data_IF_722490729457
#
_entry.id   IF_722490729457
#
_cell.length_a   1.000
_cell.length_b   1.000
_cell.length_c   1.000
_cell.angle_alpha   90.00
_cell.angle_beta   90.00
_cell.angle_gamma   90.00
#
_symmetry.space_group_name_H-M   'P 1'
#
loop_
_entity.id
_entity.type
_entity.pdbx_description
1 polymer ?
#
# COMPACT_ATOMS: atom_id res chain seq x y z
N UNK A 1 -13.41 20.02 -34.59
CA UNK A 1 -14.22 18.79 -33.48
C UNK A 1 -14.63 19.93 -32.19
N UNK A 2 -15.76 19.57 -31.78
CA UNK A 2 -16.59 20.30 -30.93
C UNK A 2 -15.73 19.82 -29.23
N UNK A 3 -15.54 20.34 -28.19
CA UNK A 3 -15.00 20.22 -26.91
C UNK A 3 -16.02 19.34 -26.19
N UNK A 4 -17.41 19.11 -26.46
CA UNK A 4 -18.41 18.25 -26.03
C UNK A 4 -18.12 16.98 -27.07
N UNK A 5 -17.91 16.84 -27.74
CA UNK A 5 -17.56 15.49 -28.62
C UNK A 5 -16.82 14.57 -28.22
N UNK A 6 -15.25 15.44 -27.75
CA UNK A 6 -14.35 15.36 -27.22
C UNK A 6 -14.37 14.56 -25.90
N UNK A 7 -14.95 15.62 -24.79
CA UNK A 7 -15.50 14.58 -24.04
C UNK A 7 -16.33 14.04 -23.59
N UNK A 8 -17.39 13.32 -24.98
CA UNK A 8 -18.17 12.28 -25.14
C UNK A 8 -17.68 11.38 -25.30
N UNK A 9 -16.14 11.51 -26.38
CA UNK A 9 -15.46 10.01 -26.70
C UNK A 9 -14.47 9.67 -25.33
N UNK A 10 -13.91 10.89 -24.18
CA UNK A 10 -13.65 10.52 -23.50
C UNK A 10 -14.31 9.88 -22.12
N UNK A 11 -15.62 9.64 -21.97
CA UNK A 11 -16.66 9.12 -21.26
C UNK A 11 -17.01 7.88 -21.95
N UNK A 12 -17.11 8.27 -23.04
CA UNK A 12 -17.29 6.75 -23.90
C UNK A 12 -16.21 5.53 -23.75
N UNK A 13 -14.99 5.72 -23.76
CA UNK A 13 -13.50 5.13 -23.86
C UNK A 13 -13.85 4.67 -22.03
N UNK A 14 -13.81 5.73 -21.38
CA UNK A 14 -14.51 5.13 -19.62
C UNK A 14 -15.34 4.34 -19.70
N UNK A 15 -15.86 3.93 -20.01
CA UNK A 15 -17.42 3.07 -20.28
C UNK A 15 -17.10 1.58 -20.92
N UNK A 16 -16.31 1.76 -21.41
CA UNK A 16 -15.96 -0.15 -22.39
C UNK A 16 -15.03 -0.76 -21.23
N UNK A 17 -14.31 -0.23 -20.21
CA UNK A 17 -13.34 -0.97 -19.18
C UNK A 17 -14.04 -2.52 -18.90
N UNK A 18 -15.23 -2.27 -18.56
CA UNK A 18 -15.91 -3.72 -18.13
C UNK A 18 -16.07 -5.02 -19.51
N UNK A 19 -14.80 -5.55 -19.36
CA UNK A 19 -14.89 -6.70 -19.86
C UNK A 19 -14.74 -7.68 -18.35
N UNK A 20 -15.86 -8.51 -17.92
CA UNK A 20 -15.50 -9.39 -16.82
C UNK A 20 -14.51 -10.71 -17.48
N UNK A 21 -13.50 -10.53 -17.57
CA UNK A 21 -12.63 -11.80 -17.25
C UNK A 21 -12.51 -12.20 -15.95
N UNK A 22 -12.93 -13.39 -15.35
CA UNK A 22 -12.64 -13.78 -14.65
C UNK A 22 -11.33 -13.91 -14.01
N UNK A 23 -10.13 -13.34 -13.67
CA UNK A 23 -9.10 -13.69 -13.58
C UNK A 23 -8.74 -13.60 -11.69
N UNK A 24 -9.64 -14.55 -10.91
CA UNK A 24 -10.01 -14.71 -9.51
C UNK A 24 -8.45 -14.82 -8.87
N UNK A 25 -8.53 -14.48 -7.56
CA UNK A 25 -7.51 -14.67 -6.49
C UNK A 25 -7.79 -16.24 -6.27
N UNK A 26 -6.73 -17.26 -6.75
CA UNK A 26 -6.04 -18.28 -7.36
C UNK A 26 -6.08 -18.88 -5.78
N UNK A 27 -5.47 -18.22 -5.20
CA UNK A 27 -4.96 -18.14 -3.81
C UNK A 27 -5.48 -18.00 -2.63
N UNK A 28 -5.47 -18.81 -1.23
CA UNK A 28 -6.30 -18.39 -0.13
C UNK A 28 -5.37 -17.65 0.43
N UNK A 29 -4.03 -17.91 0.69
CA UNK A 29 -2.88 -17.27 1.00
C UNK A 29 -1.89 -16.58 0.29
N UNK A 30 -1.39 -15.09 0.27
CA UNK A 30 -0.48 -14.70 -0.05
C UNK A 30 0.88 -14.03 0.85
N UNK A 31 2.19 -14.43 1.05
CA UNK A 31 3.17 -13.75 1.90
C UNK A 31 4.27 -12.91 0.84
N UNK A 32 4.66 -11.56 1.39
CA UNK A 32 5.61 -11.07 0.31
C UNK A 32 6.58 -10.25 1.09
N UNK A 33 7.52 -10.25 0.32
CA UNK A 33 8.38 -8.59 1.07
C UNK A 33 7.59 -7.39 -0.09
N UNK A 34 7.46 -6.54 0.70
CA UNK A 34 6.82 -5.01 0.17
C UNK A 34 8.24 -4.07 0.73
N UNK A 35 8.91 -3.47 -0.89
CA UNK A 35 9.29 -2.39 -0.87
C UNK A 35 9.52 -0.75 -0.99
N UNK A 36 9.81 0.40 -0.92
CA UNK A 36 9.35 1.70 -0.86
C UNK A 36 9.93 2.13 0.14
N UNK A 37 8.38 3.33 0.17
CA UNK A 37 8.18 4.14 1.89
C UNK A 37 7.73 3.10 2.90
N UNK A 38 7.29 2.30 2.38
CA UNK A 38 6.94 1.43 3.72
C UNK A 38 7.73 -0.05 3.59
N UNK A 39 8.79 -0.51 4.01
CA UNK A 39 9.59 -1.61 3.22
C UNK A 39 9.15 -2.87 5.17
N UNK A 40 9.29 -3.42 4.28
CA UNK A 40 8.15 -4.54 5.45
C UNK A 40 7.75 -5.71 4.45
N UNK A 41 7.10 -6.87 5.28
CA UNK A 41 6.29 -8.00 5.10
C UNK A 41 5.07 -7.37 4.99
N UNK A 42 4.39 -7.99 4.07
CA UNK A 42 2.74 -8.29 3.73
C UNK A 42 2.65 -9.57 3.34
N UNK A 43 1.13 -9.54 4.22
CA UNK A 43 0.04 -11.03 4.24
C UNK A 43 -0.85 -10.68 3.77
N UNK A 44 -1.47 -11.57 2.45
CA UNK A 44 -3.11 -11.37 1.79
C UNK A 44 -3.71 -12.55 2.62
N UNK A 45 -5.13 -12.13 2.50
CA UNK A 45 -6.00 -13.51 2.89
C UNK A 45 -7.06 -13.16 1.98
N UNK A 46 -7.23 -14.05 0.66
CA UNK A 46 -8.51 -13.96 -0.24
C UNK A 46 -9.74 -14.42 0.24
N UNK A 47 -10.68 -13.18 0.49
CA UNK A 47 -11.64 -13.67 0.95
C UNK A 47 -12.89 -14.06 -0.20
N UNK A 48 -12.54 -13.58 -1.37
CA UNK A 48 -13.42 -13.89 -2.53
C UNK A 48 -12.54 -13.76 -4.09
N UNK A 49 -13.17 -14.50 -4.53
CA UNK A 49 -12.55 -14.13 -5.80
C UNK A 49 -11.94 -12.61 -6.35
N UNK A 50 -12.80 -11.70 -5.35
CA UNK A 50 -12.55 -10.43 -6.33
C UNK A 50 -12.57 -9.49 -4.53
N UNK A 51 -12.18 -10.08 -3.40
CA UNK A 51 -12.16 -9.29 -2.31
C UNK A 51 -10.82 -9.91 -1.46
N UNK A 52 -9.84 -9.33 -0.75
CA UNK A 52 -9.19 -9.28 0.04
C UNK A 52 -8.57 -8.78 1.41
N UNK A 53 -8.52 -9.05 2.45
CA UNK A 53 -8.00 -8.30 3.38
C UNK A 53 -6.40 -8.41 3.05
N UNK A 54 -5.64 -7.63 3.41
CA UNK A 54 -3.29 -7.04 3.49
C UNK A 54 -3.37 -6.40 4.83
N UNK A 55 -2.69 -7.57 5.41
CA UNK A 55 -1.83 -6.95 6.52
C UNK A 55 -0.52 -6.47 5.83
N UNK A 56 0.27 -5.40 6.10
CA UNK A 56 1.54 -5.05 6.10
C UNK A 56 1.92 -4.48 7.28
N UNK A 57 3.38 -5.38 7.80
CA UNK A 57 4.21 -4.57 8.73
C UNK A 57 5.36 -4.48 8.42
N UNK A 58 5.78 -2.90 8.73
CA UNK A 58 7.01 -1.99 7.72
C UNK A 58 7.82 -1.70 9.50
N UNK A 59 8.61 -2.26 9.25
CA UNK A 59 9.87 -2.18 10.10
C UNK A 59 11.32 -0.82 9.85
N UNK A 60 11.04 0.23 10.22
CA UNK A 60 12.07 1.12 10.04
C UNK A 60 13.10 1.55 10.97
N UNK A 61 14.31 0.92 10.61
CA UNK A 61 15.61 1.87 11.50
C UNK A 61 16.43 2.21 11.11
N UNK A 62 16.87 4.25 11.49
CA UNK A 62 17.63 4.74 10.98
C UNK A 62 18.45 4.45 12.63
N UNK A 63 19.28 5.73 12.04
CA UNK A 63 20.64 6.35 12.93
C UNK A 63 19.73 7.18 14.51
N UNK A 64 18.96 8.49 14.16
CA UNK A 64 18.17 9.31 14.49
C UNK A 64 16.69 8.64 15.05
N UNK A 65 16.20 7.00 14.14
CA UNK A 65 14.57 7.34 14.22
C UNK A 65 14.55 5.49 14.62
N UNK A 66 13.53 5.00 15.70
CA UNK A 66 13.09 3.97 15.00
C UNK A 66 10.91 4.46 14.14
N UNK A 67 10.85 3.65 13.52
CA UNK A 67 9.62 3.42 12.68
C UNK A 67 8.62 2.09 12.86
N UNK A 68 7.89 1.89 13.64
CA UNK A 68 7.52 0.71 13.11
C UNK A 68 5.64 0.97 12.87
N UNK A 69 5.40 0.08 11.84
CA UNK A 69 3.77 0.28 11.65
C UNK A 69 3.08 -0.66 11.39
N UNK A 70 1.72 -0.89 11.62
CA UNK A 70 1.29 -2.50 11.03
C UNK A 70 -0.26 -1.63 10.32
N UNK A 71 -0.37 -1.97 9.46
CA UNK A 71 -1.19 -1.36 8.46
C UNK A 71 -2.38 -2.86 8.44
N UNK A 72 -3.71 -2.45 8.35
CA UNK A 72 -4.68 -3.57 7.70
C UNK A 72 -5.88 -2.84 6.37
N UNK A 73 -5.66 -3.40 5.26
CA UNK A 73 -6.34 -3.18 4.33
C UNK A 73 -7.18 -4.42 3.72
N UNK A 74 -8.58 -3.39 3.54
CA UNK A 74 -9.50 -4.50 2.53
C UNK A 74 -9.53 -3.77 0.90
N UNK A 75 -9.25 -4.85 0.33
CA UNK A 75 -8.76 -4.77 -1.20
C UNK A 75 -9.91 -5.03 -1.77
N UNK A 76 -10.31 -4.84 -3.52
CA UNK A 76 -11.35 -4.82 -4.01
C UNK A 76 -10.69 -5.72 -5.52
N UNK A 77 -10.13 -6.67 -6.23
CA UNK A 77 -9.31 -7.18 -6.70
C UNK A 77 -10.08 -7.21 -8.18
N UNK A 78 -9.80 -6.82 -9.42
CA UNK A 78 -10.25 -6.64 -10.95
C UNK A 78 -9.18 -6.85 -11.59
N UNK A 79 -9.80 -7.99 -12.52
CA UNK A 79 -8.48 -8.36 -13.53
C UNK A 79 -8.92 -7.77 -14.61
N UNK A 80 -7.73 -7.52 -15.12
CA UNK A 80 -7.40 -6.69 -16.71
C UNK A 80 -7.25 -8.19 -17.64
N UNK A 81 -6.33 -8.97 -17.02
CA UNK A 81 -6.20 -10.12 -18.39
C UNK A 81 -6.18 -11.08 -17.49
N UNK A 82 -5.68 -12.64 -17.93
CA UNK A 82 -5.44 -13.48 -17.44
C UNK A 82 -4.19 -13.59 -16.04
N UNK A 83 -3.38 -12.60 -16.26
CA UNK A 83 -1.88 -12.73 -15.23
C UNK A 83 -2.37 -11.40 -14.38
N UNK A 84 -2.93 -10.35 -15.03
CA UNK A 84 -2.79 -9.32 -14.85
C UNK A 84 -4.03 -9.02 -14.01
N UNK A 85 -3.91 -7.59 -13.03
CA UNK A 85 -5.27 -7.51 -11.75
C UNK A 85 -4.57 -6.00 -11.43
N UNK A 86 -5.67 -5.05 -11.50
CA UNK A 86 -5.40 -3.06 -10.44
C UNK A 86 -6.59 -4.04 -9.20
N UNK A 87 -5.84 -3.63 -7.81
CA UNK A 87 -6.64 -3.71 -7.00
C UNK A 87 -6.77 -2.43 -6.26
N UNK A 88 -8.01 -1.75 -5.76
CA UNK A 88 -8.46 -0.77 -5.02
C UNK A 88 -8.66 -1.12 -3.29
N UNK A 89 -8.92 -0.35 -2.35
CA UNK A 89 -8.93 -0.76 -1.09
C UNK A 89 -8.51 0.94 -0.34
N UNK A 90 -9.49 0.34 0.95
CA UNK A 90 -9.12 0.98 1.68
C UNK A 90 -9.04 0.09 3.43
N UNK A 91 -8.40 0.93 4.43
CA UNK A 91 -7.93 0.41 5.60
C UNK A 91 -7.28 1.60 6.79
N UNK A 92 -6.37 1.04 7.94
CA UNK A 92 -5.99 1.41 8.70
C UNK A 92 -4.61 1.09 9.11
N UNK A 93 -4.11 1.93 10.17
CA UNK A 93 -2.88 1.82 10.21
C UNK A 93 -2.43 2.17 11.74
N UNK A 94 -1.62 1.65 12.78
CA UNK A 94 -1.40 1.81 14.19
C UNK A 94 -0.04 1.27 13.92
N UNK A 95 0.93 2.57 14.49
CA UNK A 95 2.77 2.56 14.76
C UNK A 95 2.90 3.41 15.95
N UNK A 96 4.41 3.36 15.95
CA UNK A 96 5.56 3.77 17.18
C UNK A 96 6.11 4.77 15.79
N UNK A 97 6.61 5.72 16.47
CA UNK A 97 7.69 6.56 16.06
C UNK A 97 8.59 7.38 17.17
N UNK A 98 9.75 6.56 17.44
CA UNK A 98 10.51 6.53 18.58
C UNK A 98 11.80 7.60 17.69
N UNK A 99 11.85 8.78 18.36
CA UNK A 99 13.25 9.48 18.10
C UNK A 99 14.12 9.11 19.18
N UNK A 100 15.28 8.87 18.60
CA UNK A 100 16.56 8.39 19.39
C UNK A 100 17.06 9.44 20.00
N UNK A 101 17.32 9.01 21.34
CA UNK A 101 18.24 9.88 22.15
C UNK A 101 19.42 10.24 20.95
N UNK A 102 19.64 12.11 20.40
CA UNK A 102 20.84 12.42 19.98
C UNK A 102 21.40 13.46 21.16
N UNK A 103 22.94 13.83 21.25
CA UNK A 103 23.52 15.39 21.40
C UNK A 103 23.90 15.92 20.33
N UNK A 104 23.09 17.18 20.32
CA UNK A 104 23.73 18.26 18.96
C UNK A 104 24.88 18.83 19.56
N UNK A 105 26.33 18.64 18.81
CA UNK A 105 26.91 18.84 19.20
C UNK A 105 27.60 20.45 18.61
N UNK A 106 26.73 21.01 17.84
CA UNK A 106 26.73 22.61 17.95
C UNK A 106 26.03 23.26 18.22
N UNK A 107 25.59 22.54 19.22
CA UNK A 107 23.80 23.70 19.96
C UNK A 107 24.20 23.18 21.46
N UNK A 108 24.92 22.25 21.99
CA UNK A 108 24.96 21.69 23.18
C UNK A 108 23.50 20.77 23.81
N UNK A 109 22.75 21.00 23.54
CA UNK A 109 21.57 20.32 23.43
C UNK A 109 21.65 18.99 23.31
N UNK A 110 20.90 18.12 24.52
CA UNK A 110 20.58 16.84 24.96
C UNK A 110 19.39 17.23 24.14
N UNK A 111 18.71 15.85 23.09
CA UNK A 111 17.63 15.62 22.46
C UNK A 111 17.24 14.56 23.26
N UNK A 112 16.25 14.48 24.20
CA UNK A 112 15.77 13.06 25.05
C UNK A 112 14.86 12.11 23.79
N UNK A 113 14.63 11.10 24.21
CA UNK A 113 14.15 10.10 23.46
C UNK A 113 12.32 10.15 23.87
N UNK A 114 12.11 10.38 22.41
CA UNK A 114 10.62 10.84 22.29
C UNK A 114 9.80 9.49 21.87
N UNK A 115 8.81 8.99 22.39
CA UNK A 115 7.99 7.98 21.04
C UNK A 115 6.76 8.36 21.50
N UNK A 116 5.81 8.04 19.94
CA UNK A 116 4.55 9.19 19.52
C UNK A 116 4.01 7.84 19.03
N UNK A 117 2.65 7.30 19.41
CA UNK A 117 2.14 7.00 18.28
C UNK A 117 1.37 7.22 17.66
N UNK A 118 0.99 6.49 15.75
CA UNK A 118 0.53 7.08 14.74
C UNK A 118 -0.41 6.25 14.49
N UNK A 119 -1.72 7.15 14.21
CA UNK A 119 -2.83 5.73 13.91
C UNK A 119 -3.30 6.77 12.57
N UNK A 120 -3.56 6.25 11.47
CA UNK A 120 -4.16 6.48 10.13
C UNK A 120 -4.79 5.77 9.84
N UNK A 121 -5.29 6.71 8.21
CA UNK A 121 -6.76 5.80 7.68
C UNK A 121 -5.69 5.88 6.25
N UNK A 122 -6.02 4.62 5.85
CA UNK A 122 -5.40 4.37 4.81
C UNK A 122 -5.98 4.13 3.03
N UNK A 123 -5.71 4.92 2.14
CA UNK A 123 -6.03 3.98 0.97
C UNK A 123 -5.14 3.12 0.18
N UNK A 124 -5.43 1.94 -0.94
CA UNK A 124 -4.54 1.80 -1.77
C UNK A 124 -5.21 1.34 -2.88
N UNK A 125 -4.31 1.58 -4.04
CA UNK A 125 -4.63 1.33 -5.21
C UNK A 125 -3.12 1.07 -5.79
N UNK A 126 -3.47 -0.05 -6.95
CA UNK A 126 -2.25 -0.81 -7.11
C UNK A 126 -2.90 -1.52 -8.55
N UNK A 127 -1.21 -2.29 -9.21
CA UNK A 127 -1.62 -3.44 -9.91
C UNK A 127 -0.65 -4.66 -9.33
N UNK A 128 -1.04 -5.57 -10.02
CA UNK A 128 -0.41 -7.11 -8.99
C UNK A 128 -0.77 -7.62 -10.64
N UNK A 129 1.02 -8.33 -11.02
CA UNK A 129 1.20 -9.37 -12.31
C UNK A 129 1.12 -10.47 -11.44
N UNK A 130 0.29 -11.48 -11.70
CA UNK A 130 0.76 -13.08 -11.27
C UNK A 130 1.51 -13.98 -12.04
N UNK A 131 2.81 -13.99 -11.62
CA UNK A 131 3.55 -14.89 -12.95
C UNK A 131 3.05 -16.18 -13.36
N UNK A 132 2.84 -16.40 -14.87
CA UNK A 132 2.62 -17.69 -15.29
C UNK A 132 3.21 -18.44 -14.59
N UNK A 133 2.67 -19.78 -14.48
CA UNK A 133 3.73 -20.86 -14.44
C UNK A 133 4.57 -20.91 -13.11
N UNK A 134 4.30 -19.77 -11.73
CA UNK A 134 5.20 -19.85 -10.58
C UNK A 134 4.03 -19.47 -9.65
N UNK A 135 4.39 -19.87 -8.37
CA UNK A 135 3.52 -19.32 -7.27
C UNK A 135 3.95 -17.96 -6.94
N UNK A 136 4.61 -16.84 -7.87
CA UNK A 136 4.98 -15.83 -7.50
C UNK A 136 4.07 -14.96 -8.12
N UNK A 137 3.92 -13.54 -7.69
CA UNK A 137 2.97 -12.58 -8.08
C UNK A 137 4.25 -10.95 -7.72
N UNK A 138 3.72 -10.31 -8.74
CA UNK A 138 4.71 -8.70 -8.29
C UNK A 138 3.25 -7.71 -8.41
N UNK A 139 3.29 -6.88 -7.61
CA UNK A 139 2.58 -5.79 -7.23
C UNK A 139 3.25 -4.21 -6.86
N UNK A 140 2.62 -3.50 -7.93
CA UNK A 140 2.84 -2.21 -7.48
C UNK A 140 1.99 -1.33 -7.16
N UNK A 141 1.87 -0.42 -6.29
CA UNK A 141 0.84 0.30 -5.61
C UNK A 141 1.70 1.60 -4.82
N UNK A 142 -0.09 2.61 -4.55
CA UNK A 142 0.05 3.56 -4.69
C UNK A 142 -0.76 3.83 -2.69
N UNK A 143 0.06 4.04 -1.69
CA UNK A 143 -1.03 3.61 -0.59
C UNK A 143 -0.65 5.30 0.37
N UNK A 144 -1.71 6.52 -0.10
CA UNK A 144 -2.05 7.45 0.86
C UNK A 144 -2.49 7.03 1.81
N UNK A 145 -2.26 7.75 2.71
CA UNK A 145 -2.82 7.99 4.08
C UNK A 145 -2.81 9.44 4.64
N UNK A 146 -3.65 9.03 6.19
CA UNK A 146 -4.26 10.40 6.74
C UNK A 146 -3.84 10.12 7.94
N UNK A 147 -2.83 10.54 8.52
CA UNK A 147 -2.65 10.50 10.22
C UNK A 147 -3.71 11.33 11.16
N UNK A 148 -3.94 11.01 11.94
CA UNK A 148 -5.18 11.99 12.95
C UNK A 148 -4.72 12.24 14.47
N UNK A 149 -3.43 11.29 14.78
CA UNK A 149 -3.28 11.68 15.76
C UNK A 149 -1.75 12.25 16.05
N UNK A 150 -0.55 12.00 14.77
CA UNK A 150 0.35 12.89 14.70
C UNK A 150 0.13 14.47 14.48
N UNK A 151 0.79 15.08 15.03
CA UNK A 151 0.27 16.43 14.59
C UNK A 151 0.13 16.61 13.24
N UNK A 152 -1.36 17.16 12.74
CA UNK A 152 -2.07 17.83 11.49
C UNK A 152 -1.11 17.91 10.27
N UNK A 153 -0.38 17.39 10.28
CA UNK A 153 0.92 17.10 8.94
C UNK A 153 0.28 16.15 8.05
N UNK A 154 -0.09 16.74 7.12
CA UNK A 154 0.16 16.07 5.33
C UNK A 154 1.36 15.71 5.04
N UNK A 155 1.47 14.38 5.83
CA UNK A 155 2.79 13.35 4.97
C UNK A 155 2.24 12.52 3.92
N UNK A 156 2.64 13.09 2.78
CA UNK A 156 2.58 12.23 2.00
C UNK A 156 3.98 11.98 1.45
N UNK A 157 4.80 10.58 2.38
CA UNK A 157 5.89 10.30 2.61
C UNK A 157 5.83 9.05 1.15
N UNK A 158 5.69 9.60 0.41
CA UNK A 158 5.94 8.36 -0.78
C UNK A 158 5.35 7.74 -1.29
N UNK A 159 4.12 7.56 -1.35
CA UNK A 159 3.12 6.32 -1.02
C UNK A 159 3.13 4.97 -2.45
N UNK A 160 4.62 5.33 -3.01
CA UNK A 160 4.88 3.99 -4.16
C UNK A 160 5.33 2.86 -3.30
N UNK A 161 4.92 1.68 -3.47
CA UNK A 161 5.43 0.33 -2.82
C UNK A 161 5.45 -0.57 -3.81
N UNK A 162 6.90 -1.24 -4.01
CA UNK A 162 6.39 -2.19 -4.88
C UNK A 162 6.59 -3.84 -3.88
N UNK A 163 5.81 -4.63 -3.94
CA UNK A 163 5.96 -5.84 -3.70
C UNK A 163 6.26 -7.39 -4.37
N UNK A 164 7.00 -8.23 -3.53
CA UNK A 164 6.95 -10.17 -4.40
C UNK A 164 6.28 -10.96 -3.56
N UNK A 165 5.13 -11.14 -3.89
CA UNK A 165 4.46 -12.58 -3.00
C UNK A 165 4.52 -13.38 -3.44
N UNK A 166 4.76 -14.65 -3.10
CA UNK A 166 4.30 -16.19 -2.81
C UNK A 166 3.04 -16.49 -2.43
N UNK A 167 2.37 -16.88 -3.17
CA UNK A 167 1.14 -17.34 -3.07
C UNK A 167 1.07 -18.96 -2.75
N UNK A 168 -0.31 -19.52 -1.64
CA UNK A 168 0.06 -21.00 -1.60
C UNK A 168 -1.50 -21.04 -1.19
#
# INVERSE_FOLDING_TARGET
MNQTLRNLLFVAVLLFIGKDSFAQLDSQHAIGARFGSATGINYRYTLSPDRAVEAIMSIQSNSRTNRFRLVGLYQFHKPINDDFSWYYGFGGSVGSYTQKAYRDYQNGRDYPKDSEVALSIDGVIGVEYRIPTTPLSISLDLKPYFDFIQESSIRLIDPFGFSVRYKF
#
